data_IF_462994062904
#
_entry.id   IF_462994062904
#
_cell.length_a   1.000
_cell.length_b   1.000
_cell.length_c   1.000
_cell.angle_alpha   90.00
_cell.angle_beta   90.00
_cell.angle_gamma   90.00
#
_symmetry.space_group_name_H-M   'P 1'
#
loop_
_entity.id
_entity.type
_entity.pdbx_description
1 polymer ?
#
# COMPACT_ATOMS: atom_id res chain seq x y z
N UNK A 1 -3.36 3.94 12.67
CA UNK A 1 -2.78 2.66 13.04
C UNK A 1 -1.52 2.77 12.87
N UNK A 2 -0.99 2.51 14.34
CA UNK A 2 0.89 2.80 14.62
C UNK A 2 0.95 1.57 14.95
N UNK A 3 1.72 0.40 14.55
CA UNK A 3 2.25 -0.54 15.42
C UNK A 3 3.03 -0.13 16.89
N UNK A 4 1.98 -0.56 17.75
CA UNK A 4 2.45 -0.71 19.00
C UNK A 4 4.14 -1.90 19.21
N UNK A 5 5.14 -1.05 20.18
CA UNK A 5 6.30 -1.79 20.39
C UNK A 5 5.49 -1.97 21.76
N UNK A 6 5.59 -3.49 21.78
CA UNK A 6 5.82 -4.01 23.05
C UNK A 6 6.90 -4.41 23.58
N UNK A 7 7.30 -3.74 25.06
CA UNK A 7 8.33 -3.81 26.09
C UNK A 7 8.24 -4.88 26.40
N UNK A 8 9.89 -5.96 26.99
CA UNK A 8 9.84 -6.84 27.20
C UNK A 8 8.72 -7.29 28.66
N UNK A 9 8.69 -5.88 29.55
CA UNK A 9 7.58 -6.34 30.88
C UNK A 9 6.10 -6.58 30.36
N UNK A 10 6.14 -5.92 29.26
CA UNK A 10 4.70 -6.15 29.20
C UNK A 10 3.73 -7.33 27.84
N UNK A 11 5.13 -8.40 27.74
CA UNK A 11 5.29 -9.42 26.94
C UNK A 11 4.79 -10.47 28.03
N UNK A 12 5.83 -10.24 29.19
CA UNK A 12 6.02 -11.12 30.30
C UNK A 12 4.63 -11.35 30.97
N UNK A 13 4.20 -10.46 30.85
CA UNK A 13 2.42 -9.97 31.54
C UNK A 13 1.48 -11.45 30.27
N UNK A 14 1.80 -11.80 29.40
CA UNK A 14 1.03 -12.52 28.53
C UNK A 14 1.00 -13.95 28.58
N UNK A 15 1.85 -14.77 29.31
CA UNK A 15 2.17 -16.26 30.19
C UNK A 15 1.34 -15.75 31.36
N UNK A 16 1.87 -15.37 32.05
CA UNK A 16 1.25 -14.84 33.66
C UNK A 16 -0.15 -14.93 33.63
N UNK A 17 -0.83 -14.32 32.75
CA UNK A 17 -1.89 -13.47 32.94
C UNK A 17 -2.72 -13.63 31.76
N UNK A 18 -3.45 -15.43 31.64
CA UNK A 18 -4.16 -15.48 30.52
C UNK A 18 -5.45 -14.88 30.26
N UNK A 19 -5.74 -13.88 30.77
CA UNK A 19 -7.26 -13.16 30.32
C UNK A 19 -6.90 -11.40 30.03
N UNK A 20 -5.89 -11.12 29.97
CA UNK A 20 -4.77 -9.88 29.51
C UNK A 20 -4.43 -9.89 28.10
N UNK A 21 -3.97 -11.11 27.60
CA UNK A 21 -3.72 -11.42 26.22
C UNK A 21 -5.39 -11.22 25.45
N UNK A 22 -6.06 -12.12 26.21
CA UNK A 22 -7.13 -12.12 25.46
C UNK A 22 -8.31 -10.85 25.25
N UNK A 23 -8.09 -10.07 26.62
CA UNK A 23 -8.88 -8.96 26.72
C UNK A 23 -8.06 -8.05 25.43
N UNK A 24 -7.07 -7.65 24.97
CA UNK A 24 -6.23 -7.56 23.91
C UNK A 24 -6.37 -7.98 22.79
N UNK A 25 -6.78 -9.00 22.52
CA UNK A 25 -7.11 -9.70 21.44
C UNK A 25 -9.08 -8.96 21.13
N UNK A 26 -9.53 -9.31 22.01
CA UNK A 26 -10.98 -8.95 21.46
C UNK A 26 -10.96 -7.31 21.44
N UNK A 27 -10.27 -6.98 22.35
CA UNK A 27 -10.08 -5.44 21.95
C UNK A 27 -9.67 -4.83 20.54
N UNK A 28 -8.97 -5.26 20.56
CA UNK A 28 -8.48 -5.21 18.91
C UNK A 28 -9.56 -5.58 17.31
N UNK A 29 -9.65 -6.85 17.62
CA UNK A 29 -11.05 -7.47 16.97
C UNK A 29 -12.52 -6.42 17.35
N UNK A 30 -12.72 -6.18 18.36
CA UNK A 30 -13.98 -5.31 18.19
C UNK A 30 -13.70 -4.18 17.21
N UNK A 31 -12.60 -3.33 17.52
CA UNK A 31 -12.06 -2.36 16.74
C UNK A 31 -11.83 -2.37 15.37
N UNK A 32 -11.49 -3.86 14.93
CA UNK A 32 -11.26 -3.98 13.18
C UNK A 32 -12.92 -4.05 13.19
N UNK A 33 -13.37 -4.97 13.50
CA UNK A 33 -15.54 -5.06 13.02
C UNK A 33 -15.54 -3.67 12.82
N UNK A 34 -15.69 -2.78 13.93
CA UNK A 34 -16.62 -1.34 13.91
C UNK A 34 -15.94 -0.85 12.85
N UNK A 35 -14.73 -0.48 11.90
CA UNK A 35 -14.43 -0.23 11.01
C UNK A 35 -14.94 -0.80 9.68
N UNK A 36 -15.44 -2.18 10.08
CA UNK A 36 -15.72 -3.03 8.82
C UNK A 36 -16.77 -2.13 7.23
N UNK A 37 -17.53 -0.90 8.23
CA UNK A 37 -18.30 -0.31 6.87
C UNK A 37 -17.34 0.53 6.34
N UNK A 38 -16.01 0.72 6.76
CA UNK A 38 -15.02 1.57 5.91
C UNK A 38 -14.29 0.88 4.41
N UNK A 39 -14.57 -0.35 4.63
CA UNK A 39 -13.86 -1.68 3.95
C UNK A 39 -14.89 -1.87 2.82
N UNK A 40 -16.08 -1.35 3.39
CA UNK A 40 -16.97 -1.00 1.67
C UNK A 40 -16.72 -0.06 0.54
N UNK A 41 -16.62 -0.86 -0.27
CA UNK A 41 -15.80 0.02 -1.44
C UNK A 41 -16.88 0.88 -1.74
N UNK A 42 -16.61 2.09 -2.22
CA UNK A 42 -16.98 3.43 -2.88
C UNK A 42 -17.98 3.75 -1.79
N UNK A 43 -17.94 3.59 -0.68
CA UNK A 43 -19.12 4.43 0.45
C UNK A 43 -18.29 5.88 0.91
N UNK A 44 -19.11 7.07 0.71
CA UNK A 44 -19.10 8.06 0.83
C UNK A 44 -17.56 8.29 2.33
N UNK A 45 -18.40 7.48 3.54
CA UNK A 45 -17.54 7.52 4.36
C UNK A 45 -16.16 6.69 4.32
N UNK A 46 -16.07 6.10 3.84
CA UNK A 46 -14.49 5.61 3.00
C UNK A 46 -13.36 6.45 2.63
N UNK A 47 -14.36 7.35 1.75
CA UNK A 47 -13.49 8.31 0.99
C UNK A 47 -13.18 9.77 2.33
N UNK A 48 -13.85 9.81 3.15
CA UNK A 48 -13.69 11.26 3.57
C UNK A 48 -12.76 10.48 4.92
N UNK A 49 -12.98 9.39 5.46
CA UNK A 49 -12.05 9.10 6.55
C UNK A 49 -10.65 9.11 5.79
N UNK A 50 -10.42 8.34 5.02
CA UNK A 50 -9.16 8.54 4.07
C UNK A 50 -8.46 9.15 3.97
N UNK A 51 -9.36 10.01 3.15
CA UNK A 51 -8.67 11.77 2.99
C UNK A 51 -8.57 12.44 4.20
N UNK A 52 -9.06 12.43 5.54
CA UNK A 52 -8.39 13.02 6.82
C UNK A 52 -7.32 12.32 7.45
N UNK A 53 -7.27 11.06 7.14
CA UNK A 53 -5.54 10.40 7.49
C UNK A 53 -4.87 10.07 6.66
N UNK A 54 -4.67 10.63 5.50
CA UNK A 54 -3.82 10.60 4.48
C UNK A 54 -3.28 12.14 4.72
N UNK A 55 -4.15 13.01 4.56
CA UNK A 55 -3.80 14.46 4.74
C UNK A 55 -3.04 14.78 6.24
N UNK A 56 -3.70 14.17 7.22
CA UNK A 56 -3.09 14.12 8.72
C UNK A 56 -1.63 13.81 8.59
N UNK A 57 -1.28 12.88 7.99
CA UNK A 57 0.19 11.92 8.33
C UNK A 57 0.89 12.84 6.69
N UNK A 58 0.78 13.58 6.34
CA UNK A 58 1.47 14.24 4.62
C UNK A 58 1.99 15.66 5.00
N UNK A 59 0.76 16.50 5.63
CA UNK A 59 0.97 17.73 5.70
C UNK A 59 0.39 18.92 4.56
N UNK A 60 0.63 17.66 3.79
CA UNK A 60 -0.01 18.43 2.21
C UNK A 60 -1.22 17.90 1.49
N UNK A 61 -2.05 18.67 1.18
CA UNK A 61 -3.28 18.57 0.72
C UNK A 61 -3.32 18.07 -0.81
N UNK A 62 -2.67 18.84 -1.66
CA UNK A 62 -2.32 19.03 -3.15
C UNK A 62 -1.66 16.95 -3.22
N UNK A 63 -0.73 16.92 -2.20
CA UNK A 63 0.13 15.62 -2.53
C UNK A 63 -0.80 14.63 -2.38
N UNK A 64 -1.92 14.99 -1.38
CA UNK A 64 -2.72 13.74 -1.01
C UNK A 64 -3.67 13.34 -1.75
N UNK A 65 -4.29 14.56 -2.39
CA UNK A 65 -5.43 14.36 -3.58
C UNK A 65 -5.15 14.30 -4.65
N UNK A 66 -4.25 14.65 -4.99
CA UNK A 66 -3.42 14.24 -6.48
C UNK A 66 -2.72 12.78 -7.05
N UNK A 67 -2.33 12.42 -5.69
CA UNK A 67 -0.99 10.89 -5.54
C UNK A 67 -1.98 9.61 -4.67
N UNK A 68 -2.71 10.20 -3.51
CA UNK A 68 -2.56 9.05 -2.82
C UNK A 68 -4.16 8.83 -3.25
N UNK A 69 -5.37 9.82 -3.15
CA UNK A 69 -6.33 9.18 -2.85
C UNK A 69 -7.40 8.46 -4.07
N UNK A 70 -6.40 8.56 -5.29
CA UNK A 70 -6.85 7.61 -6.35
C UNK A 70 -6.69 5.88 -6.32
N UNK A 71 -6.09 5.78 -5.14
CA UNK A 71 -6.28 4.24 -4.64
C UNK A 71 -7.32 4.37 -3.96
N UNK A 72 -8.33 3.05 -5.10
CA UNK A 72 -9.45 2.53 -4.53
C UNK A 72 -9.48 1.46 -3.65
N UNK A 73 -8.22 1.18 -2.74
CA UNK A 73 -7.76 0.54 -1.36
C UNK A 73 -7.30 1.40 -0.29
N UNK A 74 -7.80 0.56 0.53
CA UNK A 74 -7.11 0.77 1.94
C UNK A 74 -5.90 1.52 2.14
N UNK A 75 -5.58 2.76 2.79
CA UNK A 75 -4.05 3.01 2.76
C UNK A 75 -2.90 1.59 3.03
N UNK A 76 -2.14 1.63 2.48
CA UNK A 76 -1.59 0.81 2.72
C UNK A 76 -0.44 0.80 3.63
N UNK A 77 -0.48 0.48 5.02
CA UNK A 77 0.33 0.02 6.19
C UNK A 77 0.99 1.39 7.03
N UNK A 78 2.03 1.16 7.59
CA UNK A 78 2.23 1.89 8.58
C UNK A 78 3.43 2.73 7.54
N UNK A 79 3.16 4.15 8.13
CA UNK A 79 4.67 4.99 7.41
C UNK A 79 4.77 4.95 5.75
N UNK A 80 3.50 4.54 5.11
CA UNK A 80 3.69 4.39 3.50
C UNK A 80 2.92 6.47 2.94
N UNK A 81 1.90 6.72 3.76
CA UNK A 81 1.24 8.16 3.65
C UNK A 81 2.65 9.42 3.76
N UNK A 82 3.68 8.75 4.85
CA UNK A 82 4.80 9.56 4.91
C UNK A 82 6.02 9.40 3.95
N UNK A 83 5.90 8.14 3.30
CA UNK A 83 7.11 7.99 2.48
C UNK A 83 7.27 8.91 1.45
N UNK A 84 6.38 9.22 0.58
CA UNK A 84 6.33 10.24 -0.64
C UNK A 84 6.82 11.93 -0.05
N UNK A 85 6.89 11.93 1.48
CA UNK A 85 7.30 13.22 1.75
C UNK A 85 8.85 13.27 2.33
N UNK A 86 9.36 12.12 2.39
CA UNK A 86 10.81 11.60 2.57
C UNK A 86 11.82 12.40 1.08
N UNK A 87 12.86 13.27 1.50
CA UNK A 87 13.69 13.91 1.02
C UNK A 87 14.70 13.10 0.05
N UNK A 88 14.55 11.49 0.17
CA UNK A 88 15.33 10.77 -0.45
C UNK A 88 14.38 10.12 -1.44
N UNK A 89 13.09 9.95 -1.41
CA UNK A 89 12.29 9.53 -2.52
C UNK A 89 11.78 10.55 -3.48
N UNK A 90 11.50 9.91 -4.83
CA UNK A 90 11.31 10.51 -5.98
C UNK A 90 10.24 10.00 -6.43
N UNK A 91 8.73 10.63 -6.82
CA UNK A 91 7.97 9.65 -7.28
C UNK A 91 7.86 10.12 -9.04
N UNK A 92 7.99 9.14 -9.76
CA UNK A 92 7.72 9.52 -11.41
C UNK A 92 6.16 8.58 -12.07
N UNK A 93 5.49 9.50 -12.25
CA UNK A 93 4.55 9.40 -12.60
C UNK A 93 4.47 9.22 -14.36
N UNK A 94 5.33 8.40 -14.90
CA UNK A 94 5.47 7.73 -16.22
C UNK A 94 5.44 6.56 -16.65
N UNK A 95 4.97 6.28 -17.29
CA UNK A 95 5.46 4.27 -18.06
C UNK A 95 7.30 4.62 -18.66
N UNK A 96 7.86 3.32 -18.01
CA UNK A 96 8.67 3.05 -18.48
C UNK A 96 8.88 2.87 -19.83
N UNK A 97 9.74 3.33 -20.93
CA UNK A 97 10.11 2.98 -22.08
C UNK A 97 10.86 1.96 -22.34
N UNK A 98 11.91 1.53 -21.50
CA UNK A 98 13.22 0.48 -21.94
C UNK A 98 14.14 0.76 -20.53
N UNK A 99 14.21 -0.46 -20.29
CA UNK A 99 15.20 -0.83 -18.97
C UNK A 99 16.79 -0.60 -19.99
N UNK A 100 17.78 -0.22 -19.07
CA UNK A 100 19.07 -0.10 -19.94
C UNK A 100 19.86 -0.37 -18.57
N UNK A 101 20.98 -0.68 -19.02
CA UNK A 101 22.66 -1.49 -18.19
C UNK A 101 22.35 -0.54 -16.91
N UNK A 102 22.70 1.11 -17.16
CA UNK A 102 22.61 1.91 -15.94
C UNK A 102 21.07 2.39 -15.20
N UNK A 103 19.98 1.50 -15.71
CA UNK A 103 19.09 2.16 -15.35
C UNK A 103 17.37 1.93 -15.87
N UNK A 104 17.07 2.74 -16.25
CA UNK A 104 15.52 3.08 -16.95
C UNK A 104 15.33 4.13 -17.53
N UNK A 105 14.62 3.79 -18.75
CA UNK A 105 14.48 5.40 -19.45
C UNK A 105 12.54 5.52 -19.55
N UNK A 106 12.15 6.67 -19.38
CA UNK A 106 11.09 7.13 -18.95
C UNK A 106 10.22 7.01 -20.26
N UNK A 107 9.02 7.47 -20.56
CA UNK A 107 8.55 7.80 -21.76
C UNK A 107 9.04 9.23 -22.61
N UNK A 108 9.71 9.90 -21.56
CA UNK A 108 9.96 11.92 -22.17
C UNK A 108 11.49 11.59 -22.62
N UNK A 109 12.24 10.55 -22.60
CA UNK A 109 13.37 9.83 -23.09
C UNK A 109 14.12 10.35 -21.44
N UNK A 110 14.02 10.91 -20.31
CA UNK A 110 14.61 11.19 -19.18
C UNK A 110 15.29 9.61 -18.64
N UNK A 111 16.76 9.12 -19.04
CA UNK A 111 17.28 8.24 -18.17
C UNK A 111 17.00 8.57 -16.51
N UNK A 112 16.76 7.55 -16.08
CA UNK A 112 16.71 7.29 -14.69
C UNK A 112 17.88 6.18 -13.94
N UNK A 113 19.37 6.74 -13.59
CA UNK A 113 20.37 5.57 -13.19
C UNK A 113 19.77 4.87 -11.44
N UNK A 114 20.11 3.75 -11.86
CA UNK A 114 19.47 2.71 -10.63
C UNK A 114 20.12 1.95 -10.97
N UNK A 115 20.92 1.63 -9.30
CA UNK A 115 21.69 0.55 -8.63
C UNK A 115 20.71 -0.94 -8.52
N UNK A 116 19.54 -0.97 -8.78
CA UNK A 116 18.84 -1.85 -7.87
C UNK A 116 17.05 -1.35 -8.75
N UNK A 117 16.80 -2.43 -9.63
CA UNK A 117 15.18 -2.48 -9.87
C UNK A 117 14.39 -3.47 -9.24
N UNK A 118 13.03 -2.92 -8.71
CA UNK A 118 11.86 -4.14 -8.00
C UNK A 118 11.21 -3.95 -8.50
N UNK A 119 10.71 -5.05 -9.47
CA UNK A 119 9.08 -4.94 -10.03
C UNK A 119 8.46 -5.67 -8.94
N UNK A 120 7.55 -4.99 -8.56
CA UNK A 120 6.53 -4.70 -7.16
C UNK A 120 4.95 -5.27 -8.23
N UNK A 121 5.10 -5.88 -9.23
CA UNK A 121 3.83 -6.05 -10.50
C UNK A 121 2.84 -6.97 -9.74
N UNK A 122 2.68 -7.28 -8.47
CA UNK A 122 1.58 -8.40 -7.83
C UNK A 122 1.01 -9.43 -8.50
N UNK A 123 -0.05 -9.96 -9.09
CA UNK A 123 -0.41 -11.54 -9.15
C UNK A 123 -1.61 -11.22 -9.76
N UNK A 124 -1.50 -11.96 -10.97
CA UNK A 124 -2.81 -12.22 -11.47
C UNK A 124 -4.11 -12.84 -10.61
N UNK A 125 -5.32 -12.03 -10.55
CA UNK A 125 -6.54 -12.37 -9.66
C UNK A 125 -7.44 -13.02 -10.99
N UNK A 126 -7.27 -13.03 -12.19
CA UNK A 126 -7.88 -13.41 -13.47
C UNK A 126 -7.65 -15.44 -12.83
N UNK A 127 -8.82 -16.05 -11.89
CA UNK A 127 -9.05 -17.12 -12.19
C UNK A 127 -9.53 -17.69 -13.14
N UNK A 128 -8.98 -17.74 -14.37
CA UNK A 128 -9.26 -18.77 -15.79
C UNK A 128 -8.39 -20.25 -15.22
N UNK A 129 -9.63 -20.74 -15.37
CA UNK A 129 -9.36 -22.48 -14.90
C UNK A 129 -8.86 -22.90 -16.34
N UNK A 130 -8.20 -21.93 -17.15
CA UNK A 130 -7.52 -22.75 -18.77
C UNK A 130 -6.13 -22.13 -18.26
N UNK A 131 -5.30 -23.46 -17.61
CA UNK A 131 -3.55 -23.61 -17.84
C UNK A 131 -2.86 -22.61 -18.63
N UNK A 132 -1.66 -22.00 -17.95
CA UNK A 132 -0.56 -21.16 -18.65
C UNK A 132 -0.68 -21.34 -20.13
N UNK A 133 -1.04 -20.22 -20.48
CA UNK A 133 -0.40 -19.48 -21.75
C UNK A 133 0.73 -18.31 -21.38
N UNK A 134 2.21 -18.65 -21.30
CA UNK A 134 2.82 -17.90 -21.80
C UNK A 134 2.51 -16.61 -22.10
N UNK A 135 3.13 -15.59 -21.25
CA UNK A 135 2.75 -14.02 -21.23
C UNK A 135 2.89 -13.07 -22.06
N UNK A 136 3.88 -14.41 -23.19
CA UNK A 136 4.37 -14.03 -24.73
C UNK A 136 2.94 -13.85 -26.12
N UNK A 137 1.88 -14.72 -25.38
CA UNK A 137 0.64 -14.54 -26.29
C UNK A 137 -0.08 -14.04 -26.02
N UNK A 138 -0.67 -13.47 -24.50
CA UNK A 138 -1.60 -12.16 -24.46
C UNK A 138 -1.58 -11.16 -24.88
N UNK A 139 0.15 -10.61 -25.70
CA UNK A 139 -0.13 -8.87 -26.07
C UNK A 139 -0.64 -9.30 -27.81
N UNK A 140 -0.19 -10.29 -28.28
CA UNK A 140 -0.87 -10.52 -29.66
C UNK A 140 -2.39 -10.52 -29.85
N UNK A 141 -3.27 -10.03 -28.50
CA UNK A 141 -4.72 -10.51 -28.66
C UNK A 141 -5.38 -8.95 -28.43
N UNK A 142 -4.64 -8.07 -28.55
CA UNK A 142 -5.03 -6.68 -28.55
C UNK A 142 -5.06 -5.70 -29.58
N UNK A 143 -4.78 -6.47 -30.84
CA UNK A 143 -4.40 -5.70 -32.03
C UNK A 143 -6.63 -5.96 -32.83
#
# INVERSE_FOLDING_TARGET
MEYHTYIDKEKEKFPDEPSTLLKLRKNKEEFMDGLFSLFTKGSVAQQAYVEEQIIEKIGNKELARNRLLSLNWAVPGVNYPESPTLPNVTIVYREIKEITPQGCLTANGRPWPLDVLICATSFDTTCNRQGHRPLALQQSALH
#
